data_IF_993671335295
#
_entry.id   IF_993671335295
#
_cell.length_a   1.000
_cell.length_b   1.000
_cell.length_c   1.000
_cell.angle_alpha   90.00
_cell.angle_beta   90.00
_cell.angle_gamma   90.00
#
_symmetry.space_group_name_H-M   'P 1'
#
loop_
_entity.id
_entity.type
_entity.pdbx_description
1 polymer ?
#
# COMPACT_ATOMS: atom_id res chain seq x y z
N UNK A 1 -13.33 -5.22 -6.34
CA UNK A 1 -12.63 -3.89 -6.06
C UNK A 1 -12.51 -4.04 -4.65
N UNK A 2 -11.00 -4.03 -4.42
CA UNK A 2 -10.54 -4.04 -3.61
C UNK A 2 -10.15 -2.24 -2.36
N UNK A 3 -10.83 -2.40 -1.04
CA UNK A 3 -10.56 -1.23 -0.76
C UNK A 3 -9.80 -0.93 0.42
N UNK A 4 -9.62 0.50 -0.05
CA UNK A 4 -7.92 0.92 0.61
C UNK A 4 -8.14 1.51 1.98
N UNK A 5 -6.99 1.09 3.01
CA UNK A 5 -7.61 1.77 4.19
C UNK A 5 -6.15 2.48 4.41
N UNK A 6 -6.60 4.30 4.55
CA UNK A 6 -5.52 5.06 5.13
C UNK A 6 -5.32 5.47 6.23
N UNK A 7 -4.69 4.40 6.72
CA UNK A 7 -4.32 4.60 8.15
C UNK A 7 -3.78 6.00 8.57
N UNK A 8 -3.47 5.85 9.97
CA UNK A 8 -2.57 7.57 10.48
C UNK A 8 -1.42 6.97 10.29
N UNK A 9 -0.84 6.15 9.79
CA UNK A 9 0.50 5.95 9.98
C UNK A 9 0.55 5.83 8.63
N UNK A 10 0.13 5.42 8.20
CA UNK A 10 0.34 5.37 6.06
C UNK A 10 0.34 7.02 5.95
N UNK A 11 -0.46 7.90 6.55
CA UNK A 11 -0.86 9.01 6.11
C UNK A 11 0.63 9.81 6.75
N UNK A 12 0.98 10.01 7.54
CA UNK A 12 2.19 10.30 8.20
C UNK A 12 3.49 9.77 7.28
N UNK A 13 3.75 8.67 6.84
CA UNK A 13 4.68 7.99 6.76
C UNK A 13 4.39 8.91 4.80
N UNK A 14 3.47 8.54 4.10
CA UNK A 14 3.14 9.45 3.02
C UNK A 14 3.78 10.92 3.11
N UNK A 15 3.30 11.57 4.10
CA UNK A 15 3.84 12.97 4.19
C UNK A 15 5.59 12.97 4.01
N UNK A 16 6.00 12.23 5.01
CA UNK A 16 7.64 12.37 5.07
C UNK A 16 8.01 12.28 3.77
N UNK A 17 7.77 11.20 3.00
CA UNK A 17 8.30 10.62 1.64
C UNK A 17 8.27 11.67 0.60
N UNK A 18 6.80 12.22 0.82
CA UNK A 18 6.60 13.26 -0.40
C UNK A 18 7.45 14.43 -0.30
N UNK A 19 8.04 15.04 1.31
CA UNK A 19 8.71 15.91 1.29
C UNK A 19 10.15 15.68 0.54
N UNK A 20 10.53 14.16 0.50
CA UNK A 20 11.98 13.75 -0.12
C UNK A 20 12.05 14.21 -1.02
N UNK A 21 13.55 13.35 -1.85
CA UNK A 21 14.30 13.92 -3.44
C UNK A 21 13.61 12.86 -4.29
N UNK A 22 12.80 11.67 -3.63
CA UNK A 22 11.82 11.11 -4.45
C UNK A 22 10.38 10.84 -4.55
N UNK A 23 9.77 12.03 -4.25
CA UNK A 23 8.92 12.25 -4.29
C UNK A 23 8.01 11.84 -5.94
N UNK A 24 8.41 12.02 -6.77
CA UNK A 24 8.06 11.57 -8.32
C UNK A 24 7.44 10.11 -8.40
N UNK A 25 9.15 9.61 -8.51
CA UNK A 25 8.86 8.17 -7.85
C UNK A 25 8.51 7.34 -6.67
N UNK A 26 8.16 7.85 -5.95
CA UNK A 26 6.80 7.49 -4.85
C UNK A 26 5.37 7.77 -5.38
N UNK A 27 5.00 8.87 -6.27
CA UNK A 27 3.72 9.08 -6.83
C UNK A 27 3.70 7.47 -7.63
N UNK A 28 4.70 7.62 -8.77
CA UNK A 28 4.37 6.73 -9.63
C UNK A 28 4.29 5.54 -8.89
N UNK A 29 5.06 4.75 -8.25
CA UNK A 29 4.86 3.78 -7.42
C UNK A 29 3.82 3.45 -6.72
N UNK A 30 3.14 4.53 -5.59
CA UNK A 30 1.71 4.39 -5.27
C UNK A 30 0.78 4.27 -6.64
N UNK A 31 0.97 4.92 -7.88
CA UNK A 31 -0.08 4.49 -8.82
C UNK A 31 -0.15 3.33 -9.16
N UNK A 32 1.31 2.52 -9.96
CA UNK A 32 1.02 1.42 -10.05
C UNK A 32 0.42 0.33 -9.04
N UNK A 33 0.97 0.61 -7.49
CA UNK A 33 0.10 -0.88 -6.33
C UNK A 33 -1.28 -0.18 -6.16
N UNK A 34 -2.11 1.10 -6.78
CA UNK A 34 -3.63 1.03 -6.33
C UNK A 34 -4.07 0.46 -7.90
N UNK A 35 -3.24 0.75 -8.84
CA UNK A 35 -3.60 0.25 -9.91
C UNK A 35 -4.08 -1.62 -10.08
N UNK A 36 -3.05 -2.00 -9.48
CA UNK A 36 -2.53 -3.29 -9.57
C UNK A 36 -4.06 -3.68 -8.87
N UNK A 37 -4.18 -3.42 -7.40
CA UNK A 37 -5.00 -4.05 -6.24
C UNK A 37 -6.63 -3.53 -7.64
N UNK A 38 -6.49 -2.72 -7.67
CA UNK A 38 -8.36 -1.83 -8.62
C UNK A 38 -8.45 -2.86 -9.90
N UNK A 39 -7.66 -3.47 -10.06
CA UNK A 39 -7.48 -4.60 -11.20
C UNK A 39 -7.69 -6.09 -10.60
N UNK A 40 -7.47 -6.17 -9.43
CA UNK A 40 -7.30 -7.62 -8.14
C UNK A 40 -5.91 -8.37 -8.95
N UNK A 41 -4.75 -8.04 -9.53
CA UNK A 41 -3.69 -8.66 -9.63
C UNK A 41 -2.55 -8.48 -8.89
N UNK A 42 -2.06 -9.52 -9.01
CA UNK A 42 -1.34 -9.94 -7.79
C UNK A 42 -0.42 -8.71 -7.92
N UNK A 43 0.55 -8.76 -6.75
CA UNK A 43 1.77 -7.69 -6.29
C UNK A 43 2.98 -8.48 -7.23
N UNK A 44 4.16 -7.27 -7.29
CA UNK A 44 4.99 -8.01 -7.55
C UNK A 44 5.83 -7.96 -5.76
N UNK A 45 6.80 -9.45 -5.52
CA UNK A 45 7.59 -9.30 -4.77
C UNK A 45 7.97 -8.62 -3.98
N UNK A 46 8.77 -7.65 -4.19
CA UNK A 46 9.30 -6.23 -3.74
C UNK A 46 8.02 -5.39 -3.19
N UNK A 47 6.51 -5.49 -2.66
CA UNK A 47 6.10 -4.98 -2.47
C UNK A 47 5.24 -5.84 -1.12
N UNK A 48 6.20 -7.11 -1.20
CA UNK A 48 5.60 -7.78 0.34
C UNK A 48 4.21 -8.02 0.66
N UNK A 49 3.24 -8.13 -0.49
CA UNK A 49 2.13 -8.62 -0.14
C UNK A 49 1.93 -9.56 0.73
N UNK A 50 1.15 -9.08 1.95
CA UNK A 50 0.66 -10.40 3.00
C UNK A 50 -0.34 -10.17 3.89
N UNK A 51 -1.20 -11.38 4.57
CA UNK A 51 -2.46 -11.16 5.06
C UNK A 51 -1.91 -10.54 6.47
N UNK A 52 -2.80 -9.86 7.04
CA UNK A 52 -2.44 -9.41 8.70
C UNK A 52 -3.48 -10.25 9.35
N UNK A 53 -2.66 -10.30 10.23
CA UNK A 53 -3.71 -11.53 11.65
C UNK A 53 -4.16 -10.04 12.66
N UNK A 54 -5.22 -10.63 13.51
CA UNK A 54 -5.90 -10.23 14.63
C UNK A 54 -6.73 -9.69 14.16
N UNK A 55 -6.90 -8.40 14.78
CA UNK A 55 -8.16 -7.29 14.14
C UNK A 55 -8.02 -7.15 12.86
N UNK A 56 -7.16 -6.88 12.23
CA UNK A 56 -6.97 -6.96 10.73
C UNK A 56 -6.94 -8.39 9.83
N UNK A 57 -7.36 -9.25 10.32
CA UNK A 57 -7.17 -10.37 9.86
C UNK A 57 -8.16 -10.51 8.42
N UNK A 58 -8.96 -9.71 8.13
CA UNK A 58 -9.25 -9.81 6.66
C UNK A 58 -9.36 -8.48 5.67
N UNK A 59 -7.77 -8.53 6.26
CA UNK A 59 -6.82 -6.79 5.60
C UNK A 59 -5.60 -7.74 5.10
N UNK A 60 -5.39 -7.20 4.31
CA UNK A 60 -3.29 -7.25 3.68
C UNK A 60 -2.47 -5.81 3.61
N UNK A 61 -1.57 -6.50 3.95
CA UNK A 61 -0.63 -5.05 3.48
C UNK A 61 0.16 -5.53 2.68
N UNK A 62 1.00 -4.18 2.33
CA UNK A 62 1.68 -3.86 0.82
C UNK A 62 2.82 -2.87 1.39
N UNK A 63 4.05 -3.04 0.94
CA UNK A 63 5.35 -1.99 1.20
C UNK A 63 4.95 -1.02 -0.17
N UNK A 64 4.58 -0.31 -0.20
CA UNK A 64 4.94 0.89 -1.13
C UNK A 64 6.46 1.41 -1.48
N UNK A 65 7.17 1.74 -0.49
CA UNK A 65 8.02 1.58 -0.17
C UNK A 65 8.39 0.87 0.89
N UNK A 66 9.75 0.79 2.00
CA UNK A 66 10.14 -0.05 2.61
C UNK A 66 9.61 0.30 3.85
N UNK A 67 9.64 1.75 3.59
CA UNK A 67 8.77 2.80 4.64
C UNK A 67 7.35 3.20 4.96
N UNK A 68 6.94 2.85 3.70
CA UNK A 68 5.60 3.23 3.64
C UNK A 68 5.06 1.51 3.35
N UNK A 69 3.90 1.56 4.52
CA UNK A 69 2.94 0.30 4.38
C UNK A 69 1.33 1.03 4.18
N UNK A 70 0.72 0.37 2.54
CA UNK A 70 -0.26 0.42 2.72
C UNK A 70 -1.23 -0.98 2.68
N UNK A 71 -2.43 -0.34 3.71
CA UNK A 71 -3.24 -1.68 4.10
C UNK A 71 -4.33 -1.55 3.28
N UNK A 72 -5.14 -2.78 3.06
CA UNK A 72 -6.14 -2.50 1.93
C UNK A 72 -6.89 -3.94 2.48
N UNK A 73 -8.28 -4.28 2.03
CA UNK A 73 -9.24 -4.81 2.45
C UNK A 73 -9.55 -5.66 0.41
N UNK A 74 -9.45 -7.26 0.78
CA UNK A 74 -9.28 -7.95 -0.21
C UNK A 74 -10.97 -8.20 0.08
N UNK A 75 -11.94 -7.82 -0.52
CA UNK A 75 -13.64 -8.28 -0.83
C UNK A 75 -13.65 -9.86 -1.34
N UNK A 76 -14.33 -10.89 -1.09
CA UNK A 76 -14.31 -12.20 -2.04
C UNK A 76 -15.18 -12.13 -3.16
#
# INVERSE_FOLDING_TARGET
>A
MRTIERTGQFKRDYKREAKGQHRATLDAELVTVLTTLAEDRSLEPRHRDHALTGDWSDHRDCHVKPDLVLIYQKPD
#
